data_IF_981152263338
#
_entry.id   IF_981152263338
#
_cell.length_a   1.000
_cell.length_b   1.000
_cell.length_c   1.000
_cell.angle_alpha   90.00
_cell.angle_beta   90.00
_cell.angle_gamma   90.00
#
_symmetry.space_group_name_H-M   'P 1'
#
loop_
_entity.id
_entity.type
_entity.pdbx_description
1 polymer ?
#
# COMPACT_ATOMS: atom_id res chain seq x y z
N UNK A 1 0.39 -27.00 34.48
CA UNK A 1 -0.14 -25.89 34.88
C UNK A 1 1.26 -24.89 34.02
N UNK A 2 1.18 -24.03 32.86
CA UNK A 2 2.37 -23.42 32.60
C UNK A 2 1.96 -21.77 33.26
N UNK A 3 2.99 -21.78 33.32
CA UNK A 3 3.48 -20.17 34.07
C UNK A 3 4.12 -19.74 32.95
N UNK A 4 3.38 -18.74 32.13
CA UNK A 4 3.83 -17.38 31.26
C UNK A 4 4.65 -16.27 32.09
N UNK A 5 6.03 -16.84 32.13
CA UNK A 5 6.77 -15.65 32.44
C UNK A 5 6.81 -14.81 30.76
N UNK A 6 6.50 -13.51 31.18
CA UNK A 6 6.22 -12.08 29.93
C UNK A 6 7.50 -12.14 30.24
N UNK A 7 8.64 -12.33 28.70
CA UNK A 7 9.02 -11.95 28.20
C UNK A 7 9.39 -10.31 27.96
N UNK A 8 9.57 -9.14 28.77
CA UNK A 8 9.46 -8.12 28.65
C UNK A 8 10.75 -7.86 28.04
N UNK A 9 10.29 -7.21 26.64
CA UNK A 9 11.36 -7.21 25.80
C UNK A 9 11.96 -5.33 25.71
N UNK A 10 13.15 -5.30 26.72
CA UNK A 10 13.95 -4.62 27.18
C UNK A 10 14.93 -3.81 26.13
N UNK A 11 14.34 -3.20 25.17
CA UNK A 11 15.24 -3.07 23.75
C UNK A 11 16.62 -3.06 24.50
N UNK A 12 17.55 -4.11 23.97
CA UNK A 12 18.87 -4.15 24.32
C UNK A 12 19.56 -3.19 24.11
N UNK A 13 19.26 -2.01 23.22
CA UNK A 13 20.43 -0.70 23.28
C UNK A 13 20.26 0.06 24.67
N UNK A 14 19.13 -0.22 25.32
CA UNK A 14 18.57 0.87 26.60
C UNK A 14 19.85 0.21 27.67
N UNK A 15 19.93 -0.97 28.12
CA UNK A 15 20.66 -1.99 28.50
C UNK A 15 21.79 -1.43 28.51
N UNK A 16 22.62 -1.61 27.29
CA UNK A 16 24.07 -1.46 26.95
C UNK A 16 24.38 0.36 26.91
N UNK A 17 23.66 0.95 26.54
CA UNK A 17 23.63 2.38 26.88
C UNK A 17 23.71 2.63 28.87
N UNK A 18 22.80 2.32 29.42
CA UNK A 18 22.70 2.12 30.80
C UNK A 18 24.59 1.53 31.16
N UNK A 19 25.00 0.51 30.81
CA UNK A 19 26.01 -0.15 31.35
C UNK A 19 27.12 1.07 30.57
N UNK A 20 27.19 1.34 29.21
CA UNK A 20 28.15 2.53 28.62
C UNK A 20 28.23 3.73 29.42
N UNK A 21 27.11 3.86 30.31
CA UNK A 21 27.11 5.11 30.77
C UNK A 21 27.72 5.10 32.57
N UNK A 22 27.42 3.74 32.83
CA UNK A 22 28.40 3.05 33.73
C UNK A 22 29.74 3.69 33.88
N UNK A 23 30.22 2.27 32.83
CA UNK A 23 31.40 1.94 32.16
C UNK A 23 32.68 3.71 31.73
N UNK A 24 31.72 4.86 31.24
CA UNK A 24 32.32 5.72 30.40
C UNK A 24 32.22 6.43 32.12
N UNK A 25 31.53 6.82 32.51
CA UNK A 25 31.37 7.53 34.38
C UNK A 25 32.61 6.63 34.82
N UNK A 26 32.90 5.53 35.11
CA UNK A 26 33.74 4.30 35.92
C UNK A 26 34.93 4.91 35.06
N UNK A 27 35.20 4.88 33.92
CA UNK A 27 36.34 5.31 32.95
C UNK A 27 37.08 6.67 33.32
N UNK A 28 36.16 7.75 33.40
CA UNK A 28 36.33 8.78 33.73
C UNK A 28 36.86 9.78 35.43
N UNK A 29 36.04 8.70 36.00
CA UNK A 29 36.49 9.27 37.32
C UNK A 29 37.24 8.16 37.93
N UNK A 30 37.79 6.77 36.98
CA UNK A 30 39.17 6.37 37.65
C UNK A 30 40.56 7.00 37.05
N UNK A 31 40.62 7.78 35.60
CA UNK A 31 41.24 8.24 34.61
C UNK A 31 41.60 9.66 35.78
N UNK A 32 40.78 10.27 35.87
CA UNK A 32 40.68 11.79 36.84
C UNK A 32 41.49 10.85 38.29
N UNK A 33 40.89 9.86 38.87
CA UNK A 33 41.95 9.59 40.36
C UNK A 33 43.42 9.53 39.84
N UNK A 34 43.54 8.77 38.99
CA UNK A 34 45.03 7.79 38.31
C UNK A 34 45.88 9.02 38.40
N UNK A 35 45.09 10.38 37.50
CA UNK A 35 45.97 11.02 36.99
C UNK A 35 46.49 12.43 38.39
N UNK A 36 45.22 12.51 39.35
CA UNK A 36 45.23 13.09 40.53
C UNK A 36 46.56 12.74 41.25
N UNK A 37 46.47 11.05 41.19
CA UNK A 37 47.66 10.26 42.40
C UNK A 37 48.57 10.72 41.82
N UNK A 38 49.10 10.78 40.41
CA UNK A 38 50.27 11.23 39.91
C UNK A 38 51.00 12.46 40.13
N UNK A 39 50.21 13.45 40.43
CA UNK A 39 50.64 14.77 40.15
C UNK A 39 50.72 14.93 42.16
N UNK A 40 49.69 14.36 43.22
CA UNK A 40 50.38 14.29 44.74
C UNK A 40 51.53 13.38 44.72
N UNK A 41 51.80 12.24 43.95
CA UNK A 41 53.33 11.71 44.42
C UNK A 41 54.25 12.78 44.05
N UNK A 42 54.45 13.21 42.83
CA UNK A 42 55.58 14.21 42.52
C UNK A 42 55.72 15.17 43.56
N UNK A 43 54.60 16.22 43.24
CA UNK A 43 54.71 17.05 45.02
C UNK A 43 54.77 16.59 45.84
N UNK A 44 54.76 15.33 47.01
CA UNK A 44 55.35 14.62 47.79
C UNK A 44 56.84 14.54 48.18
N UNK A 45 57.53 14.09 46.75
CA UNK A 45 58.34 13.32 46.36
C UNK A 45 59.89 14.88 46.21
N UNK A 46 59.15 16.23 45.90
CA UNK A 46 59.87 17.29 45.44
C UNK A 46 59.84 17.64 46.91
N UNK A 47 59.23 17.58 47.81
CA UNK A 47 59.46 17.96 49.17
C UNK A 47 60.15 17.18 50.33
N UNK A 48 60.26 16.05 49.55
CA UNK A 48 60.40 14.87 50.44
C UNK A 48 62.28 14.53 50.60
N UNK A 49 62.74 15.16 49.20
CA UNK A 49 64.16 15.02 48.67
C UNK A 49 65.08 15.52 50.02
N UNK A 50 64.39 16.53 50.70
CA UNK A 50 65.63 16.66 51.29
C UNK A 50 65.81 16.55 52.55
N UNK A 51 64.85 15.16 53.13
CA UNK A 51 64.93 14.34 54.41
C UNK A 51 65.15 12.97 53.56
N UNK A 52 65.44 12.50 52.74
CA UNK A 52 65.96 11.01 52.22
C UNK A 52 64.77 10.37 51.63
N UNK A 53 63.72 10.50 51.80
CA UNK A 53 62.17 9.88 51.44
C UNK A 53 61.74 9.62 50.65
N UNK A 54 61.20 8.86 49.97
CA UNK A 54 60.89 8.86 48.15
C UNK A 54 59.33 7.59 48.49
N UNK A 55 58.09 8.62 47.76
CA UNK A 55 56.81 7.62 48.28
C UNK A 55 56.85 6.89 47.00
N UNK A 56 56.40 5.54 46.96
CA UNK A 56 56.29 5.15 45.68
C UNK A 56 54.84 4.94 44.91
N UNK A 57 54.03 5.49 46.29
CA UNK A 57 52.34 4.91 45.75
C UNK A 57 51.37 5.70 46.73
N UNK A 58 50.75 6.38 45.88
CA UNK A 58 49.81 7.25 46.72
C UNK A 58 48.42 6.78 46.03
N UNK A 59 47.30 6.46 47.11
CA UNK A 59 45.96 6.20 46.73
C UNK A 59 45.36 6.69 47.31
N UNK A 60 43.94 7.28 47.06
CA UNK A 60 43.07 7.66 47.78
C UNK A 60 41.34 7.17 47.95
N UNK A 61 41.63 7.27 49.11
CA UNK A 61 40.20 6.68 49.37
C UNK A 61 39.15 6.85 49.51
N UNK A 62 38.85 7.97 50.22
CA UNK A 62 37.48 8.27 50.46
C UNK A 62 37.45 10.22 50.58
N UNK A 63 36.81 10.51 49.65
CA UNK A 63 36.94 11.98 49.41
C UNK A 63 35.63 12.23 49.97
N UNK A 64 35.62 13.28 51.24
CA UNK A 64 34.48 13.17 52.04
C UNK A 64 34.12 14.94 51.45
N UNK A 65 32.87 15.19 51.09
CA UNK A 65 32.51 16.32 50.42
C UNK A 65 30.79 16.44 51.39
N UNK A 66 31.19 17.79 52.03
CA UNK A 66 30.52 18.55 52.85
C UNK A 66 28.60 18.31 51.78
N UNK A 67 27.48 18.16 52.80
CA UNK A 67 26.43 17.59 52.36
C UNK A 67 25.74 18.62 51.89
N UNK A 68 25.67 19.75 52.14
CA UNK A 68 25.38 21.09 51.30
C UNK A 68 25.22 21.29 49.57
N UNK A 69 27.28 20.60 49.19
CA UNK A 69 27.68 20.64 48.29
C UNK A 69 26.98 19.24 47.57
N UNK A 70 26.98 18.09 47.91
CA UNK A 70 26.41 16.67 47.86
C UNK A 70 24.70 17.11 47.40
N UNK A 71 24.18 17.86 48.13
CA UNK A 71 22.35 18.07 47.80
C UNK A 71 22.43 18.96 46.37
N UNK A 72 23.07 19.69 46.38
CA UNK A 72 23.17 20.74 45.64
C UNK A 72 23.45 20.31 43.83
N UNK A 73 24.82 19.00 44.08
CA UNK A 73 24.90 18.27 43.01
C UNK A 73 24.04 17.47 42.56
N UNK A 74 23.66 16.70 43.40
CA UNK A 74 22.33 15.87 43.15
C UNK A 74 21.56 16.33 42.56
N UNK A 75 20.74 17.65 43.24
CA UNK A 75 20.11 18.50 42.37
C UNK A 75 19.90 18.84 40.62
N UNK A 76 21.28 19.41 41.04
CA UNK A 76 22.01 19.67 39.46
C UNK A 76 21.50 18.54 38.19
N UNK A 77 22.41 17.46 38.87
CA UNK A 77 22.42 15.96 38.13
C UNK A 77 20.89 15.79 37.67
N UNK A 78 19.83 15.38 38.75
CA UNK A 78 18.92 15.01 38.86
C UNK A 78 18.07 16.02 37.22
N UNK A 79 18.61 17.58 37.80
CA UNK A 79 17.50 18.12 36.48
C UNK A 79 18.21 18.17 35.26
N UNK A 80 19.41 17.75 35.39
CA UNK A 80 20.05 17.27 33.67
C UNK A 80 18.96 16.06 33.20
N UNK A 81 19.15 15.08 33.82
CA UNK A 81 18.48 13.65 33.80
C UNK A 81 17.53 13.93 33.12
N UNK A 82 16.36 14.74 34.22
CA UNK A 82 14.55 15.34 33.85
C UNK A 82 14.55 15.87 32.31
N UNK A 83 15.87 17.15 32.39
CA UNK A 83 16.11 17.48 30.93
C UNK A 83 15.99 16.52 29.55
N UNK A 84 17.04 16.03 29.86
CA UNK A 84 17.22 14.87 29.10
C UNK A 84 16.42 13.61 28.46
N UNK A 85 15.55 13.21 29.85
CA UNK A 85 14.38 12.41 29.46
C UNK A 85 13.05 12.96 28.71
N UNK A 86 12.88 14.34 28.93
CA UNK A 86 11.60 14.69 28.47
C UNK A 86 11.99 15.49 27.25
N UNK A 87 13.56 15.61 27.03
CA UNK A 87 13.52 15.93 25.30
C UNK A 87 13.79 14.93 24.62
N UNK A 88 13.88 13.85 24.91
CA UNK A 88 13.86 12.33 24.53
C UNK A 88 12.63 11.69 24.50
N UNK A 89 11.89 11.74 25.26
CA UNK A 89 10.45 11.65 25.29
C UNK A 89 9.37 12.61 24.10
N UNK A 90 9.89 13.98 24.01
CA UNK A 90 9.25 14.49 23.04
C UNK A 90 9.44 14.17 21.53
N UNK A 91 10.81 13.68 21.30
CA UNK A 91 11.29 13.33 20.02
C UNK A 91 10.61 12.15 19.92
N UNK A 92 10.61 10.79 20.81
CA UNK A 92 10.15 9.95 20.38
C UNK A 92 8.42 10.24 20.15
N UNK A 93 7.99 11.06 21.01
CA UNK A 93 6.24 11.24 20.15
C UNK A 93 5.95 11.81 19.18
N UNK A 94 7.50 12.72 18.89
CA UNK A 94 7.42 13.50 17.19
C UNK A 94 7.50 11.92 15.81
N UNK A 95 8.91 11.37 16.21
CA UNK A 95 8.67 10.60 15.48
C UNK A 95 7.71 9.26 15.09
N UNK A 96 7.64 8.85 15.94
CA UNK A 96 6.18 8.01 16.05
C UNK A 96 5.15 8.48 15.52
N UNK A 97 4.41 10.22 15.79
CA UNK A 97 3.41 10.60 15.19
C UNK A 97 3.67 10.35 13.62
N UNK A 98 5.07 10.69 12.82
CA UNK A 98 5.41 11.03 11.90
C UNK A 98 5.51 10.06 11.42
N UNK A 99 5.61 8.92 11.80
CA UNK A 99 6.26 7.00 11.26
C UNK A 99 4.54 6.72 11.21
N UNK A 100 3.57 6.71 12.14
CA UNK A 100 1.93 6.65 11.61
C UNK A 100 1.41 7.26 10.81
N UNK A 101 1.69 8.70 10.48
CA UNK A 101 0.87 9.65 9.21
C UNK A 101 1.60 8.68 8.08
N UNK A 102 3.07 8.90 7.82
CA UNK A 102 3.03 8.26 7.02
C UNK A 102 2.98 6.51 6.29
N UNK A 103 2.63 6.14 7.62
CA UNK A 103 2.43 4.68 7.04
C UNK A 103 0.59 4.76 6.86
N UNK A 104 -0.08 5.66 7.73
CA UNK A 104 -1.31 5.70 6.94
C UNK A 104 -2.02 6.41 5.31
N UNK A 105 -0.54 7.27 5.55
CA UNK A 105 -0.49 7.92 3.71
C UNK A 105 -0.07 6.76 2.90
N UNK A 106 0.69 6.24 2.87
CA UNK A 106 1.14 4.67 2.21
C UNK A 106 -0.08 3.56 2.15
N UNK A 107 -0.50 3.64 3.21
CA UNK A 107 -1.41 2.57 3.09
C UNK A 107 -2.84 2.60 2.27
N UNK A 108 -2.99 4.32 2.37
CA UNK A 108 -4.18 4.99 1.80
C UNK A 108 -3.52 5.35 0.37
N UNK A 109 -2.75 4.94 -0.61
CA UNK A 109 -1.69 5.03 -1.60
C UNK A 109 -2.02 3.95 -2.04
N UNK A 110 -1.66 3.22 -1.66
CA UNK A 110 -1.84 1.03 -1.97
C UNK A 110 -3.08 0.71 -2.07
N UNK A 111 -3.74 1.55 -1.35
CA UNK A 111 -5.32 1.49 -0.97
C UNK A 111 -6.47 1.27 -2.28
N UNK A 112 -5.97 2.96 -2.85
CA UNK A 112 -6.29 3.48 -4.02
C UNK A 112 -5.95 3.06 -5.31
N UNK A 113 -4.76 2.66 -5.19
CA UNK A 113 -4.18 1.79 -6.10
C UNK A 113 -4.50 0.36 -6.60
N UNK A 114 -4.80 -0.59 -5.45
CA UNK A 114 -5.55 -1.80 -5.79
C UNK A 114 -6.80 -1.66 -5.90
N UNK A 115 -7.63 -0.26 -5.77
CA UNK A 115 -8.83 -0.58 -6.15
C UNK A 115 -9.13 -0.22 -7.60
N UNK A 116 -7.86 0.29 -8.40
CA UNK A 116 -8.05 0.81 -9.58
C UNK A 116 -7.59 -0.47 -10.35
N UNK A 117 -7.02 -1.19 -9.86
CA UNK A 117 -6.30 -2.63 -10.43
C UNK A 117 -7.23 -3.54 -10.19
N UNK A 118 -7.67 -3.41 -9.15
CA UNK A 118 -8.92 -4.46 -9.14
C UNK A 118 -9.81 -4.28 -10.44
N UNK A 119 -10.75 -2.88 -10.24
CA UNK A 119 -11.28 -2.69 -10.98
C UNK A 119 -10.98 -2.80 -12.87
N UNK A 120 -9.97 -2.70 -12.81
CA UNK A 120 -9.44 -2.91 -14.39
C UNK A 120 -9.55 -4.40 -14.71
N UNK A 121 -8.99 -5.36 -13.86
CA UNK A 121 -8.94 -6.58 -13.92
C UNK A 121 -10.26 -7.16 -13.80
N UNK A 122 -11.32 -6.52 -13.36
CA UNK A 122 -12.60 -6.96 -13.27
C UNK A 122 -13.01 -6.77 -14.58
N UNK A 123 -12.77 -5.45 -15.23
CA UNK A 123 -13.47 -4.68 -16.56
C UNK A 123 -12.89 -5.81 -17.94
N UNK A 124 -11.52 -6.12 -17.46
CA UNK A 124 -10.76 -7.06 -18.38
C UNK A 124 -11.45 -8.16 -18.69
N UNK A 125 -11.51 -8.68 -17.38
CA UNK A 125 -12.22 -9.79 -16.99
C UNK A 125 -13.56 -10.84 -17.73
N UNK A 126 -14.51 -9.42 -17.18
CA UNK A 126 -15.89 -9.32 -17.87
C UNK A 126 -15.83 -9.32 -19.43
N UNK A 127 -14.82 -8.65 -19.85
CA UNK A 127 -15.03 -7.92 -21.62
C UNK A 127 -14.20 -9.53 -22.08
N UNK A 128 -13.34 -10.21 -21.78
CA UNK A 128 -12.29 -11.39 -22.11
C UNK A 128 -14.23 -12.62 -22.17
N UNK A 129 -14.22 -12.88 -21.14
CA UNK A 129 -15.54 -13.64 -20.73
C UNK A 129 -17.18 -13.79 -21.65
N UNK A 130 -16.97 -12.50 -22.15
CA UNK A 130 -17.94 -11.85 -23.00
C UNK A 130 -17.55 -12.38 -24.09
N UNK A 131 -16.01 -12.35 -24.70
CA UNK A 131 -15.73 -12.11 -26.35
C UNK A 131 -15.64 -14.30 -26.69
N UNK A 132 -15.15 -14.63 -25.43
CA UNK A 132 -15.00 -16.23 -25.11
C UNK A 132 -16.47 -16.49 -25.06
N UNK A 133 -17.78 -16.25 -24.82
CA UNK A 133 -18.78 -16.55 -24.85
C UNK A 133 -19.56 -16.28 -26.16
N UNK A 134 -18.77 -15.03 -26.80
CA UNK A 134 -19.77 -14.20 -28.24
C UNK A 134 -19.07 -15.47 -29.10
N UNK A 135 -17.47 -15.96 -29.20
CA UNK A 135 -17.42 -16.66 -30.29
C UNK A 135 -17.80 -18.31 -29.98
N UNK A 136 -17.70 -18.54 -28.42
CA UNK A 136 -18.26 -19.98 -28.43
C UNK A 136 -20.20 -20.16 -28.89
N UNK A 137 -20.57 -18.62 -28.52
CA UNK A 137 -21.92 -18.68 -29.51
C UNK A 137 -21.96 -18.33 -30.84
N UNK A 138 -21.48 -17.79 -31.54
CA UNK A 138 -21.14 -17.89 -33.26
C UNK A 138 -20.64 -19.24 -33.28
N UNK A 139 -19.45 -19.85 -32.92
CA UNK A 139 -19.33 -21.45 -33.19
C UNK A 139 -20.49 -22.64 -33.10
N UNK A 140 -21.19 -22.24 -32.18
CA UNK A 140 -22.48 -23.06 -31.54
C UNK A 140 -23.34 -22.99 -32.92
N UNK A 141 -23.82 -21.42 -33.41
CA UNK A 141 -24.77 -21.59 -34.69
C UNK A 141 -24.63 -21.57 -35.74
N UNK A 142 -22.88 -21.67 -35.99
CA UNK A 142 -22.78 -22.19 -37.25
C UNK A 142 -22.80 -23.56 -37.23
N UNK A 143 -22.29 -24.57 -36.20
CA UNK A 143 -22.97 -25.61 -36.09
C UNK A 143 -24.04 -26.58 -36.14
N UNK A 144 -24.31 -25.42 -35.78
CA UNK A 144 -26.39 -25.78 -35.82
C UNK A 144 -27.09 -25.52 -37.12
N UNK A 145 -26.63 -24.28 -37.94
CA UNK A 145 -27.00 -24.13 -39.32
C UNK A 145 -26.42 -25.50 -39.89
N UNK A 146 -25.39 -25.88 -39.96
CA UNK A 146 -24.74 -27.17 -40.82
C UNK A 146 -25.39 -28.19 -40.40
N UNK A 147 -25.55 -28.51 -39.10
CA UNK A 147 -26.59 -29.41 -38.62
C UNK A 147 -27.93 -29.50 -39.53
N UNK A 148 -28.56 -28.37 -39.12
CA UNK A 148 -30.07 -28.08 -39.97
C UNK A 148 -30.00 -28.11 -41.49
N UNK A 149 -29.36 -27.85 -41.98
CA UNK A 149 -28.86 -28.17 -43.54
C UNK A 149 -28.67 -29.83 -43.88
N UNK A 150 -29.09 -30.76 -43.07
CA UNK A 150 -29.42 -32.42 -43.54
C UNK A 150 -30.90 -32.54 -43.63
N UNK A 151 -31.02 -33.68 -44.43
CA UNK A 151 -32.41 -33.95 -44.93
C UNK A 151 -33.20 -33.61 -44.24
N UNK A 152 -33.30 -33.77 -42.73
CA UNK A 152 -34.24 -34.37 -41.61
C UNK A 152 -34.03 -32.90 -40.19
N UNK A 153 -33.27 -32.04 -40.10
CA UNK A 153 -33.16 -31.08 -39.47
C UNK A 153 -34.09 -30.35 -39.25
N UNK A 154 -34.56 -29.68 -39.67
CA UNK A 154 -35.76 -28.97 -39.69
C UNK A 154 -37.21 -29.13 -38.53
N UNK A 155 -36.97 -30.26 -39.21
CA UNK A 155 -38.42 -31.00 -38.44
C UNK A 155 -38.21 -31.45 -36.74
N UNK A 156 -36.81 -31.60 -36.56
CA UNK A 156 -35.90 -32.03 -35.56
C UNK A 156 -35.86 -31.12 -34.36
N UNK A 157 -35.53 -29.47 -34.84
CA UNK A 157 -35.33 -28.22 -34.30
C UNK A 157 -36.82 -27.89 -33.78
N UNK A 158 -37.67 -27.83 -35.06
CA UNK A 158 -39.33 -27.40 -34.51
C UNK A 158 -39.70 -28.24 -33.24
N UNK A 159 -39.17 -29.17 -33.14
CA UNK A 159 -39.80 -30.19 -32.20
C UNK A 159 -38.61 -29.31 -30.83
N UNK A 160 -37.31 -29.47 -30.99
CA UNK A 160 -36.88 -28.70 -29.94
C UNK A 160 -36.57 -27.49 -29.18
N UNK A 161 -37.42 -26.46 -30.32
CA UNK A 161 -38.06 -25.32 -29.96
C UNK A 161 -39.33 -25.27 -28.94
N UNK A 162 -40.28 -26.16 -29.13
CA UNK A 162 -41.16 -26.25 -28.93
C UNK A 162 -40.89 -26.67 -27.22
N UNK A 163 -40.60 -27.83 -27.33
CA UNK A 163 -39.59 -28.27 -25.98
C UNK A 163 -39.30 -27.20 -25.29
N UNK A 164 -38.14 -26.42 -25.59
CA UNK A 164 -37.91 -25.27 -24.86
C UNK A 164 -38.92 -24.25 -24.53
N UNK A 165 -39.63 -23.72 -25.23
CA UNK A 165 -41.17 -23.02 -25.36
C UNK A 165 -42.10 -23.18 -23.75
N UNK A 166 -42.04 -24.89 -24.09
CA UNK A 166 -43.14 -25.22 -22.99
C UNK A 166 -41.94 -25.49 -21.96
N UNK A 167 -40.58 -26.07 -21.62
CA UNK A 167 -40.08 -25.64 -20.62
C UNK A 167 -39.95 -24.11 -19.82
N UNK A 168 -39.93 -23.29 -20.66
CA UNK A 168 -39.21 -21.61 -20.24
C UNK A 168 -40.98 -21.20 -20.21
N UNK A 169 -42.17 -21.72 -20.65
CA UNK A 169 -43.42 -21.17 -19.72
C UNK A 169 -43.62 -22.37 -18.18
N UNK A 170 -43.21 -23.34 -18.54
CA UNK A 170 -43.19 -24.41 -16.88
C UNK A 170 -42.44 -23.11 -15.92
N UNK A 171 -41.47 -22.71 -16.42
CA UNK A 171 -40.77 -22.01 -15.07
C UNK A 171 -41.03 -20.58 -15.05
N UNK A 172 -42.04 -20.05 -15.87
CA UNK A 172 -42.87 -18.81 -15.43
C UNK A 172 -43.95 -19.14 -14.79
N UNK A 173 -45.04 -19.94 -14.97
CA UNK A 173 -45.58 -20.53 -14.15
C UNK A 173 -45.58 -21.29 -13.09
N UNK A 174 -43.68 -21.49 -12.73
CA UNK A 174 -43.75 -21.58 -11.62
C UNK A 174 -43.77 -20.42 -10.57
N UNK A 175 -43.28 -19.34 -11.60
CA UNK A 175 -42.39 -17.97 -10.23
C UNK A 175 -43.25 -17.52 -10.62
N UNK A 176 -44.88 -16.96 -11.16
CA UNK A 176 -45.55 -15.70 -11.17
C UNK A 176 -46.98 -16.71 -11.56
N UNK A 177 -47.49 -15.98 -10.03
CA UNK A 177 -49.08 -15.99 -9.82
C UNK A 177 -49.85 -15.27 -10.39
N UNK A 178 -49.50 -14.38 -11.57
CA UNK A 178 -50.71 -13.69 -12.02
C UNK A 178 -49.76 -14.14 -13.73
N UNK A 179 -50.62 -15.15 -13.64
CA UNK A 179 -50.82 -15.24 -15.95
C UNK A 179 -51.86 -14.59 -16.29
N UNK A 180 -51.57 -13.29 -17.17
CA UNK A 180 -52.72 -12.85 -18.15
C UNK A 180 -52.71 -13.42 -19.26
N UNK A 181 -53.22 -14.83 -19.37
CA UNK A 181 -53.10 -15.13 -21.15
C UNK A 181 -54.41 -13.88 -21.93
N UNK A 182 -53.34 -13.50 -22.98
CA UNK A 182 -54.15 -13.27 -24.44
C UNK A 182 -54.75 -14.23 -24.27
N UNK A 183 -56.02 -13.25 -24.69
CA UNK A 183 -57.34 -14.20 -25.16
C UNK A 183 -57.15 -14.43 -26.82
N UNK A 184 -55.92 -14.06 -26.99
CA UNK A 184 -55.82 -14.68 -28.47
C UNK A 184 -55.08 -15.36 -28.91
N UNK A 185 -54.95 -16.62 -28.81
CA UNK A 185 -54.08 -17.69 -29.07
C UNK A 185 -53.22 -17.39 -30.48
N UNK A 186 -54.03 -16.68 -31.22
CA UNK A 186 -53.61 -16.98 -32.69
C UNK A 186 -52.57 -15.72 -33.29
N UNK A 187 -52.50 -15.08 -32.12
CA UNK A 187 -51.54 -13.48 -32.66
C UNK A 187 -49.64 -13.55 -32.24
N UNK A 188 -49.28 -14.46 -31.91
CA UNK A 188 -48.12 -15.01 -32.00
C UNK A 188 -47.17 -14.45 -33.13
N UNK A 189 -47.79 -15.32 -34.09
CA UNK A 189 -47.55 -14.67 -35.62
C UNK A 189 -47.26 -13.36 -36.18
N UNK A 190 -48.09 -12.52 -35.51
CA UNK A 190 -48.47 -10.92 -35.57
C UNK A 190 -47.51 -10.61 -35.03
N UNK A 191 -47.05 -11.24 -33.51
CA UNK A 191 -46.39 -10.21 -32.81
C UNK A 191 -44.57 -10.40 -33.26
N UNK A 192 -43.99 -11.62 -33.57
CA UNK A 192 -43.15 -12.28 -34.64
C UNK A 192 -43.57 -11.57 -35.91
N UNK A 193 -44.25 -11.10 -36.30
CA UNK A 193 -44.13 -9.96 -37.60
C UNK A 193 -43.68 -8.56 -37.36
N UNK A 194 -44.21 -8.22 -36.51
CA UNK A 194 -43.96 -7.16 -36.03
C UNK A 194 -42.48 -7.02 -36.07
N UNK A 195 -42.08 -7.53 -35.01
CA UNK A 195 -40.54 -7.64 -34.25
C UNK A 195 -39.43 -7.95 -35.48
N UNK A 196 -40.07 -8.80 -36.30
CA UNK A 196 -39.46 -8.98 -38.18
C UNK A 196 -39.00 -7.85 -38.47
N UNK A 197 -40.54 -6.84 -38.85
CA UNK A 197 -40.62 -5.64 -38.82
C UNK A 197 -39.85 -4.64 -38.77
N UNK A 198 -39.66 -4.62 -37.21
CA UNK A 198 -38.95 -3.54 -36.20
C UNK A 198 -37.11 -4.00 -36.87
N UNK A 199 -37.34 -5.14 -36.40
CA UNK A 199 -35.66 -5.66 -36.81
C UNK A 199 -35.12 -5.12 -38.22
N UNK A 200 -36.10 -5.19 -39.75
CA UNK A 200 -35.83 -4.95 -40.52
C UNK A 200 -35.59 -3.25 -41.11
N UNK A 201 -36.34 -2.78 -40.25
CA UNK A 201 -36.56 -1.06 -40.50
C UNK A 201 -34.69 -0.59 -39.68
N UNK A 202 -34.91 -1.20 -38.15
CA UNK A 202 -33.37 -1.14 -37.57
C UNK A 202 -32.11 -1.33 -38.40
N UNK A 203 -32.50 -2.21 -39.11
CA UNK A 203 -31.12 -3.00 -40.24
C UNK A 203 -31.13 -1.86 -41.49
N UNK A 204 -32.36 -1.67 -42.13
CA UNK A 204 -32.80 -0.25 -43.10
C UNK A 204 -31.56 0.68 -42.77
N UNK A 205 -32.59 1.75 -41.40
CA UNK A 205 -31.64 2.58 -40.77
C UNK A 205 -30.18 2.78 -40.50
N UNK A 206 -29.39 1.44 -39.96
CA UNK A 206 -28.77 1.14 -39.70
C UNK A 206 -27.41 1.70 -40.83
N UNK A 207 -27.81 0.95 -42.25
CA UNK A 207 -27.50 0.94 -43.53
C UNK A 207 -27.19 2.34 -44.06
N UNK A 208 -28.52 3.56 -43.55
CA UNK A 208 -28.38 5.20 -43.58
C UNK A 208 -27.32 5.78 -43.03
N UNK A 209 -27.35 5.07 -41.53
CA UNK A 209 -26.41 6.17 -40.21
C UNK A 209 -24.85 5.94 -40.61
N UNK A 210 -24.14 4.76 -41.45
CA UNK A 210 -23.01 4.62 -41.69
C UNK A 210 -22.28 5.81 -42.65
N UNK A 211 -23.57 5.96 -43.47
CA UNK A 211 -23.00 7.07 -44.65
C UNK A 211 -22.83 8.34 -44.42
N UNK A 212 -23.35 9.08 -43.14
CA UNK A 212 -23.80 10.55 -42.88
C UNK A 212 -22.48 11.04 -41.63
N UNK A 213 -21.46 10.48 -40.71
CA UNK A 213 -21.01 10.36 -40.13
C UNK A 213 -19.25 10.30 -40.21
N UNK A 214 -18.43 10.93 -41.25
CA UNK A 214 -17.61 10.67 -41.27
C UNK A 214 -16.66 12.04 -40.79
N UNK A 215 -16.13 12.33 -39.91
CA UNK A 215 -15.59 13.65 -39.40
C UNK A 215 -14.49 13.81 -40.46
N UNK A 216 -14.54 15.34 -40.60
CA UNK A 216 -13.60 16.16 -41.15
C UNK A 216 -12.18 15.69 -41.00
N UNK A 217 -11.51 15.06 -42.02
CA UNK A 217 -10.16 15.16 -41.14
C UNK A 217 -9.31 16.20 -40.78
N UNK A 218 -9.29 16.33 -39.29
CA UNK A 218 -8.62 17.37 -38.75
C UNK A 218 -6.91 17.11 -38.91
N UNK A 219 -6.10 17.58 -39.41
CA UNK A 219 -5.05 17.83 -38.97
C UNK A 219 -3.53 16.89 -38.42
N UNK A 220 -3.04 16.27 -38.83
CA UNK A 220 -1.82 15.62 -38.55
C UNK A 220 -1.19 16.59 -37.21
N UNK A 221 -0.22 15.98 -36.44
CA UNK A 221 0.38 16.25 -35.87
C UNK A 221 1.97 16.71 -36.33
N UNK A 222 1.88 18.11 -36.58
CA UNK A 222 3.74 18.74 -37.22
C UNK A 222 4.74 17.80 -35.82
N UNK A 223 5.91 16.86 -36.50
CA UNK A 223 6.61 17.33 -35.50
C UNK A 223 7.60 18.12 -34.99
N UNK A 224 8.10 18.53 -33.93
CA UNK A 224 8.57 19.53 -33.48
C UNK A 224 9.69 19.73 -33.96
N UNK A 225 10.28 20.64 -34.81
CA UNK A 225 10.92 21.73 -35.35
C UNK A 225 12.06 21.57 -34.26
N UNK A 226 13.21 20.52 -34.76
CA UNK A 226 14.38 21.41 -33.98
C UNK A 226 15.26 22.47 -34.49
N UNK A 227 14.90 23.45 -33.86
CA UNK A 227 15.68 25.01 -33.90
C UNK A 227 15.49 26.08 -32.59
N UNK A 228 16.08 25.15 -31.79
CA UNK A 228 16.37 25.84 -30.66
C UNK A 228 17.58 25.20 -29.34
N UNK A 229 18.84 25.43 -30.08
CA UNK A 229 19.92 24.95 -30.37
C UNK A 229 20.67 26.25 -30.90
N UNK A 230 20.66 27.38 -30.99
CA UNK A 230 22.20 28.14 -31.15
C UNK A 230 21.70 29.62 -30.73
N UNK A 231 21.36 29.89 -29.47
CA UNK A 231 21.24 31.38 -29.08
C UNK A 231 21.37 31.34 -27.41
N UNK A 232 22.63 30.38 -26.32
CA UNK A 232 23.25 30.74 -25.12
C UNK A 232 24.54 30.56 -25.30
N UNK A 233 25.52 30.81 -26.13
CA UNK A 233 26.59 31.34 -25.85
C UNK A 233 27.19 32.42 -26.47
N UNK A 234 26.86 33.30 -25.56
CA UNK A 234 27.49 34.48 -24.53
C UNK A 234 27.28 34.90 -23.16
N UNK A 235 27.78 35.31 -22.29
CA UNK A 235 27.76 36.04 -21.20
C UNK A 235 27.68 35.20 -20.02
N UNK A 236 28.75 34.78 -19.47
CA UNK A 236 29.54 34.47 -18.32
C UNK A 236 30.81 33.69 -18.27
N UNK A 237 32.28 34.56 -17.92
CA UNK A 237 32.61 35.80 -16.93
C UNK A 237 31.66 35.32 -15.55
#
# INVERSE_FOLDING_TARGET
MLAHRGDVCVPSDLCLHILFFFLYCFVCTFQERESLNANIVDAINQASDCWGIRCLRYEIKDIHVPPRVKESMQMQVEAERRKRATVLESEGTRESAINVAEGQKQAQILASEAEKAEQINKAAGEANAMLVRAKAKAEAIQLLAAALAQQHGSAAASLSVAEQYVSAFSKLAKDSNTVLLPTNTGDVTHMVAQALGIYTTLTKTQAVKTRDELPPAHGDPQPPSTEMLKAEQVTSS
#
